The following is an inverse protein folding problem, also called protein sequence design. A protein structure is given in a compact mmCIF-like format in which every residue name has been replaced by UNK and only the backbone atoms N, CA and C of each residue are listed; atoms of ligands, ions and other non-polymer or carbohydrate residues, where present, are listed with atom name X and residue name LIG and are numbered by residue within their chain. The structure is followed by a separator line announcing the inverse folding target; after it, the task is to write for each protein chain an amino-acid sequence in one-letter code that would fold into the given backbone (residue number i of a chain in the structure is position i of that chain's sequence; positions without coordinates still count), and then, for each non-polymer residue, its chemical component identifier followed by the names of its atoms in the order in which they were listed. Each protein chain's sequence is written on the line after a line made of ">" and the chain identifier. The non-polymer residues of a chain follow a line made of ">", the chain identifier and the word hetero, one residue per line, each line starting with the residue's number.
data_IF_777658578050
#
_entry.id   IF_777658578050
#
_cell.length_a   1.000
_cell.length_b   1.000
_cell.length_c   1.000
_cell.angle_alpha   90.00
_cell.angle_beta   90.00
_cell.angle_gamma   90.00
#
_symmetry.space_group_name_H-M   'P 1'
#
loop_
_entity.id
_entity.type
_entity.pdbx_description
1 polymer ?
#
# COMPACT_ATOMS: atom_id res chain seq x y z
N UNK A 1 -16.87 8.91 27.41
CA UNK A 1 -17.04 9.23 26.37
C UNK A 1 -15.31 9.46 25.43
N UNK A 2 -14.64 9.51 26.16
CA UNK A 2 -13.08 9.19 25.09
C UNK A 2 -12.57 7.94 24.30
N UNK A 3 -12.51 7.05 25.13
CA UNK A 3 -12.85 5.38 25.05
C UNK A 3 -13.13 5.24 23.36
N UNK A 4 -14.69 5.81 22.85
CA UNK A 4 -15.50 5.75 22.00
C UNK A 4 -14.88 6.21 20.97
N UNK A 5 -14.56 7.67 20.73
CA UNK A 5 -13.89 8.08 20.23
C UNK A 5 -12.48 8.03 19.65
N UNK A 6 -11.51 7.47 20.73
CA UNK A 6 -10.30 6.57 20.24
C UNK A 6 -10.23 5.32 19.68
N UNK A 7 -11.33 4.30 19.55
CA UNK A 7 -11.98 3.36 18.65
C UNK A 7 -12.16 3.45 17.20
N UNK A 8 -13.05 4.71 17.07
CA UNK A 8 -13.51 5.12 15.70
C UNK A 8 -12.06 5.57 15.24
N UNK A 9 -11.51 6.17 15.87
CA UNK A 9 -10.00 6.74 14.82
C UNK A 9 -9.19 5.75 14.55
N UNK A 10 -9.27 4.95 15.28
CA UNK A 10 -8.66 3.42 14.78
C UNK A 10 -8.76 2.76 13.53
N UNK A 11 -10.61 2.46 14.28
CA UNK A 11 -11.47 1.65 12.96
C UNK A 11 -10.92 2.40 11.40
N UNK A 12 -10.99 4.16 11.69
CA UNK A 12 -11.24 5.07 10.33
C UNK A 12 -9.69 4.86 9.82
N UNK A 13 -8.73 4.39 10.75
CA UNK A 13 -7.33 4.77 9.95
C UNK A 13 -6.96 3.27 9.52
N UNK A 14 -7.43 1.95 9.53
CA UNK A 14 -7.95 0.52 9.27
C UNK A 14 -8.16 0.71 7.93
N UNK A 15 -9.56 1.96 8.27
CA UNK A 15 -10.25 1.68 6.79
C UNK A 15 -9.54 2.48 5.57
N UNK A 16 -9.15 3.41 6.39
CA UNK A 16 -7.91 4.28 5.33
C UNK A 16 -6.35 3.56 4.35
N UNK A 17 -6.01 2.53 5.66
CA UNK A 17 -4.93 1.59 4.90
C UNK A 17 -5.43 0.62 3.93
N UNK A 18 -6.78 -0.19 4.30
CA UNK A 18 -7.45 -0.93 3.54
C UNK A 18 -7.32 -0.50 1.77
N UNK A 19 -8.10 1.59 2.00
CA UNK A 19 -8.76 2.00 0.53
C UNK A 19 -7.31 1.82 0.08
N UNK A 20 -5.90 2.37 0.68
CA UNK A 20 -4.67 2.27 -0.40
C UNK A 20 -4.47 0.90 -0.72
N UNK A 21 -4.83 -0.10 -0.22
CA UNK A 21 -4.61 -1.38 -0.74
C UNK A 21 -4.84 -1.89 -1.75
N UNK A 22 -6.33 -1.53 -1.37
CA UNK A 22 -7.35 -1.54 -2.72
C UNK A 22 -6.66 -0.82 -3.92
N UNK A 23 -6.42 0.38 -3.73
CA UNK A 23 -5.68 1.19 -4.77
C UNK A 23 -4.76 0.71 -5.66
N UNK A 24 -4.04 0.08 -4.38
CA UNK A 24 -2.82 -0.21 -4.85
C UNK A 24 -2.87 -1.75 -5.66
N UNK A 25 -3.63 -2.55 -5.64
CA UNK A 25 -4.01 -4.06 -5.96
C UNK A 25 -4.81 -3.56 -7.28
N UNK A 26 -5.63 -2.16 -7.76
CA UNK A 26 -6.63 -1.72 -9.00
C UNK A 26 -5.01 -1.47 -9.96
N UNK A 27 -4.05 -0.37 -9.54
CA UNK A 27 -2.52 -0.30 -10.01
C UNK A 27 -1.96 -1.03 -10.29
N UNK A 28 -1.69 -2.36 -9.72
CA UNK A 28 -1.04 -3.71 -9.92
C UNK A 28 -1.85 -4.35 -10.92
N UNK A 29 -2.85 -4.12 -11.25
CA UNK A 29 -3.86 -5.39 -12.10
C UNK A 29 -4.13 -4.31 -13.54
N UNK A 30 -4.04 -3.37 -13.47
CA UNK A 30 -3.64 -2.60 -14.56
C UNK A 30 -2.49 -2.39 -15.13
N UNK A 31 -1.14 -2.92 -14.26
CA UNK A 31 0.28 -2.61 -14.55
C UNK A 31 1.14 -4.44 -15.45
N UNK A 32 0.22 -5.13 -14.86
CA UNK A 32 0.47 -6.62 -15.33
C UNK A 32 -0.27 -6.78 -16.62
N UNK A 33 -1.13 -6.18 -17.04
CA UNK A 33 -1.57 -6.19 -18.19
C UNK A 33 -0.66 -5.75 -19.24
N UNK A 34 0.58 -5.04 -19.18
CA UNK A 34 1.40 -4.12 -19.96
C UNK A 34 2.86 -4.71 -19.71
N UNK A 35 3.45 -5.66 -21.21
CA UNK A 35 4.57 -6.70 -20.94
C UNK A 35 5.64 -5.15 -20.64
N UNK A 36 6.45 -5.38 -19.83
CA UNK A 36 7.50 -4.69 -18.77
C UNK A 36 8.59 -3.92 -20.39
N UNK A 37 8.32 -4.77 -21.43
CA UNK A 37 9.95 -4.64 -22.46
C UNK A 37 8.90 -3.25 -23.66
N UNK A 38 7.32 -3.51 -23.31
CA UNK A 38 6.45 -2.30 -23.85
C UNK A 38 5.89 -1.28 -23.10
N UNK A 39 6.19 -1.03 -22.06
CA UNK A 39 5.82 0.22 -21.08
C UNK A 39 6.68 1.08 -21.60
N UNK A 40 6.28 2.24 -21.66
CA UNK A 40 7.10 3.33 -21.48
C UNK A 40 7.88 3.70 -20.00
N UNK A 41 9.46 4.83 -20.30
CA UNK A 41 9.72 5.01 -18.76
C UNK A 41 9.13 5.81 -18.05
N UNK A 42 7.80 6.48 -18.67
CA UNK A 42 7.07 7.41 -18.34
C UNK A 42 6.03 6.42 -17.28
N UNK A 43 5.44 5.56 -17.70
CA UNK A 43 4.48 4.59 -17.07
C UNK A 43 5.24 3.74 -16.41
N UNK A 44 6.61 3.05 -16.12
CA UNK A 44 7.22 2.76 -15.29
C UNK A 44 7.16 3.67 -14.50
N UNK A 45 8.18 4.61 -14.35
CA UNK A 45 8.35 5.66 -13.13
C UNK A 45 6.89 5.95 -12.80
N UNK A 46 5.89 6.23 -13.34
CA UNK A 46 4.16 6.24 -12.99
C UNK A 46 4.22 5.16 -11.66
N UNK A 47 4.14 3.85 -12.00
CA UNK A 47 4.03 2.61 -11.04
C UNK A 47 4.93 2.93 -10.28
N UNK A 48 6.26 2.81 -10.55
CA UNK A 48 6.90 2.98 -9.14
C UNK A 48 6.83 4.17 -7.74
N UNK A 49 6.61 5.44 -8.15
CA UNK A 49 5.96 6.29 -7.44
C UNK A 49 4.69 6.09 -7.00
N UNK A 50 3.38 5.90 -7.91
CA UNK A 50 2.02 4.84 -7.07
C UNK A 50 2.33 4.35 -6.14
N UNK A 51 2.72 2.80 -6.67
CA UNK A 51 3.52 2.22 -5.36
C UNK A 51 3.69 2.32 -4.35
N UNK A 52 4.93 3.10 -4.90
CA UNK A 52 5.30 3.81 -3.18
C UNK A 52 4.79 4.12 -2.47
N UNK A 53 4.21 5.22 -2.68
CA UNK A 53 3.44 6.35 -2.13
C UNK A 53 2.06 5.28 -1.56
N UNK A 54 1.16 4.48 -2.27
CA UNK A 54 0.44 3.92 -1.83
C UNK A 54 0.26 3.02 -0.62
N UNK A 55 1.85 2.05 -1.09
CA UNK A 55 2.19 0.79 -0.43
C UNK A 55 2.26 1.60 1.17
N UNK A 56 3.57 2.69 0.94
CA UNK A 56 4.26 3.52 2.06
C UNK A 56 2.70 3.86 2.93
N UNK A 57 1.53 4.68 2.50
CA UNK A 57 1.00 5.09 2.87
C UNK A 57 -0.16 4.20 3.68
N UNK A 58 -0.19 2.98 2.91
CA UNK A 58 -1.56 1.93 3.99
C UNK A 58 -0.78 1.14 5.30
N UNK A 59 0.48 0.87 5.09
CA UNK A 59 1.98 0.81 6.41
C UNK A 59 1.19 2.17 7.48
N UNK A 60 1.41 3.19 7.49
CA UNK A 60 1.25 4.05 8.08
C UNK A 60 0.17 4.18 8.66
N UNK A 61 -1.21 4.11 8.16
CA UNK A 61 -2.19 4.08 8.75
C UNK A 61 -2.74 3.02 9.06
N UNK A 62 -2.10 1.19 8.99
CA UNK A 62 -2.33 0.04 9.54
C UNK A 62 -1.11 0.32 11.02
N UNK A 63 -0.27 0.96 10.62
CA UNK A 63 0.59 1.32 12.26
C UNK A 63 0.28 2.22 13.08
N UNK A 64 -0.36 3.60 12.77
CA UNK A 64 -1.02 4.24 13.68
C UNK A 64 -1.81 3.79 14.26
N UNK A 65 -2.75 2.31 13.89
CA UNK A 65 -3.63 1.85 14.74
C UNK A 65 -3.42 0.51 15.54
N UNK A 66 -2.29 0.08 15.35
CA UNK A 66 -1.11 -1.10 15.77
C UNK A 66 -1.38 -1.35 17.16
N UNK A 67 -1.29 -0.24 18.02
CA UNK A 67 -1.09 0.05 19.61
C UNK A 67 -2.55 -1.14 19.97
N UNK A 68 -3.79 -0.86 19.38
CA UNK A 68 -4.77 -1.94 19.96
C UNK A 68 -5.60 -2.80 18.79
N UNK A 69 -5.51 -2.28 17.39
CA UNK A 69 -6.12 -3.19 16.71
C UNK A 69 -5.49 -4.48 16.05
N UNK A 70 -4.58 -4.87 16.92
CA UNK A 70 -3.13 -5.50 16.67
C UNK A 70 -3.27 -6.55 15.35
N UNK A 71 -4.14 -7.56 15.06
CA UNK A 71 -4.45 -8.20 14.17
C UNK A 71 -4.65 -7.60 12.96
N UNK A 72 -5.34 -7.12 12.38
CA UNK A 72 -5.81 -6.49 11.48
C UNK A 72 -4.91 -5.43 11.02
N UNK A 73 -4.28 -4.61 12.03
CA UNK A 73 -3.12 -3.68 11.64
C UNK A 73 -1.84 -4.96 10.90
N UNK A 74 -1.45 -5.92 11.54
CA UNK A 74 -0.47 -6.34 10.82
C UNK A 74 -0.82 -7.19 9.89
N UNK A 75 -1.51 -7.44 9.75
CA UNK A 75 -2.31 -7.66 8.30
C UNK A 75 -1.79 -7.60 7.36
N UNK A 76 -2.30 -5.94 7.19
CA UNK A 76 -2.30 -4.70 6.30
C UNK A 76 -1.05 -4.23 6.36
N UNK A 77 -0.10 -4.72 7.51
CA UNK A 77 1.13 -3.84 7.39
C UNK A 77 2.22 -5.00 6.66
N UNK A 78 1.77 -6.64 6.63
CA UNK A 78 2.35 -7.52 5.87
C UNK A 78 2.04 -7.49 4.44
N UNK A 79 0.83 -7.29 4.04
CA UNK A 79 0.64 -7.30 2.28
C UNK A 79 1.32 -6.13 1.75
N UNK A 80 0.85 -4.81 2.14
CA UNK A 80 1.75 -3.84 1.86
C UNK A 80 2.98 -4.03 1.93
N UNK A 81 3.65 -4.44 2.53
CA UNK A 81 5.31 -4.79 2.79
C UNK A 81 5.52 -5.66 1.62
N UNK A 82 4.59 -6.61 1.46
CA UNK A 82 4.99 -7.39 0.20
C UNK A 82 4.55 -6.45 -0.96
N UNK A 83 3.73 -6.06 -1.15
CA UNK A 83 3.35 -4.98 -2.69
C UNK A 83 4.50 -3.94 -2.78
N UNK A 84 4.91 -4.05 -1.38
CA UNK A 84 6.37 -2.93 -1.22
C UNK A 84 7.43 -3.46 -2.60
N UNK A 85 7.66 -5.18 -2.19
CA UNK A 85 8.56 -5.31 -2.95
C UNK A 85 8.89 -5.48 -4.55
N UNK A 86 7.47 -5.13 -5.42
CA UNK A 86 7.17 -5.24 -6.78
C UNK A 86 8.08 -4.22 -7.02
N UNK A 87 7.70 -2.63 -6.89
CA UNK A 87 8.29 -1.66 -7.42
C UNK A 87 10.25 -1.45 -6.97
N UNK A 88 10.16 -2.05 -5.81
CA UNK A 88 11.82 -2.34 -5.57
C UNK A 88 12.61 -3.06 -6.88
N UNK A 89 11.79 -4.37 -6.89
CA UNK A 89 12.57 -5.26 -7.82
C UNK A 89 12.83 -4.57 -9.28
N UNK A 90 11.68 -3.61 -9.87
CA UNK A 90 11.71 -3.45 -10.97
C UNK A 90 12.50 -2.16 -10.89
N UNK A 91 12.65 -1.56 -9.46
CA UNK A 91 14.17 -0.73 -9.44
C UNK A 91 15.08 -1.13 -9.68
N UNK A 92 15.42 -2.36 -8.82
CA UNK A 92 16.87 -3.00 -9.27
C UNK A 92 17.20 -3.63 -10.59
N UNK A 93 16.25 -4.28 -11.37
CA UNK A 93 16.25 -4.46 -12.76
C UNK A 93 16.38 -3.32 -13.28
N UNK A 94 16.52 -2.09 -13.23
CA UNK A 94 16.94 -1.15 -13.95
C UNK A 94 17.78 -0.14 -13.95
N UNK A 95 18.31 -0.59 -12.89
CA UNK A 95 20.34 -0.45 -12.27
C UNK A 95 21.01 -0.66 -12.82
#
# INVERSE_FOLDING_TARGET
>A
MESHHISEELQKNIFISLAFTIAYAVLLAVYEDIPINQASDFLIVLFMVCSLILSTSAIYFAGKSYRKTKMSSVVLIIINSIGLLLPLIILLLLI
#
